data_IF_625443084668
#
_entry.id   IF_625443084668
#
_cell.length_a   1.000
_cell.length_b   1.000
_cell.length_c   1.000
_cell.angle_alpha   90.00
_cell.angle_beta   90.00
_cell.angle_gamma   90.00
#
_symmetry.space_group_name_H-M   'P 1'
#
loop_
_entity.id
_entity.type
_entity.pdbx_description
1 polymer ?
#
# COMPACT_ATOMS: atom_id res chain seq x y z
N UNK A 1 45.08 17.95 -42.71
CA UNK A 1 44.26 18.23 -42.08
C UNK A 1 43.14 16.96 -41.79
N UNK A 2 43.50 16.78 -40.35
CA UNK A 2 42.95 15.81 -39.66
C UNK A 2 41.56 16.11 -38.47
N UNK A 3 40.38 15.80 -38.89
CA UNK A 3 39.22 15.28 -38.38
C UNK A 3 38.95 14.45 -37.30
N UNK A 4 39.03 15.17 -35.89
CA UNK A 4 38.79 14.32 -34.57
C UNK A 4 37.48 14.59 -34.81
N UNK A 5 36.72 12.95 -34.79
CA UNK A 5 35.32 12.59 -33.93
C UNK A 5 35.24 12.52 -32.92
N UNK A 6 34.28 13.61 -32.28
CA UNK A 6 34.07 13.42 -30.65
C UNK A 6 32.88 12.44 -30.62
N UNK A 7 33.28 11.10 -29.73
CA UNK A 7 32.50 10.31 -29.19
C UNK A 7 31.52 10.67 -28.16
N UNK A 8 30.66 11.72 -28.08
CA UNK A 8 29.30 11.86 -26.93
C UNK A 8 29.39 10.28 -26.65
N UNK A 9 29.04 9.93 -24.88
CA UNK A 9 28.33 8.63 -24.69
C UNK A 9 27.82 9.54 -23.99
N UNK A 10 26.64 8.87 -24.67
CA UNK A 10 25.18 8.79 -23.69
C UNK A 10 25.25 8.09 -22.19
N UNK A 11 25.16 9.10 -20.85
CA UNK A 11 24.93 8.04 -19.54
C UNK A 11 23.68 8.35 -19.56
N UNK A 12 23.31 7.41 -19.83
CA UNK A 12 21.80 7.16 -19.43
C UNK A 12 21.32 7.17 -17.96
N UNK A 13 20.93 8.20 -17.37
CA UNK A 13 20.53 7.91 -15.85
C UNK A 13 19.42 7.44 -15.92
N UNK A 14 19.21 6.07 -15.47
CA UNK A 14 18.25 4.98 -14.61
C UNK A 14 17.94 6.38 -13.35
N UNK A 15 16.66 7.37 -13.47
CA UNK A 15 16.26 7.96 -12.45
C UNK A 15 15.61 6.73 -11.03
N UNK A 16 16.50 6.23 -10.37
CA UNK A 16 16.14 5.94 -8.98
C UNK A 16 14.93 6.73 -8.42
N UNK A 17 13.17 6.51 -8.80
CA UNK A 17 12.15 6.80 -7.97
C UNK A 17 12.06 6.51 -6.80
N UNK A 18 12.69 7.13 -5.52
CA UNK A 18 12.69 5.99 -4.83
C UNK A 18 11.44 6.72 -3.65
N UNK A 19 10.34 5.26 -3.22
CA UNK A 19 9.67 6.00 -2.48
C UNK A 19 9.79 6.21 -1.29
N UNK A 20 9.81 7.00 -0.35
CA UNK A 20 10.68 7.47 1.13
C UNK A 20 9.55 7.61 2.30
N UNK A 21 10.24 8.22 3.32
CA UNK A 21 9.81 8.00 4.86
C UNK A 21 8.55 9.24 4.31
N UNK A 22 7.54 9.04 5.05
CA UNK A 22 6.44 9.93 5.63
C UNK A 22 5.49 9.29 6.90
N UNK A 23 4.49 10.33 7.18
CA UNK A 23 4.28 10.08 8.13
C UNK A 23 2.65 10.25 7.92
N UNK A 24 1.15 8.98 7.97
CA UNK A 24 -0.38 9.39 7.71
C UNK A 24 -0.69 10.00 8.80
N UNK A 25 -1.08 11.19 8.83
CA UNK A 25 -2.18 11.77 9.67
C UNK A 25 -3.33 11.33 9.78
N UNK A 26 -4.24 10.32 10.24
CA UNK A 26 -5.35 9.53 10.40
C UNK A 26 -5.58 9.21 11.53
N UNK A 27 -7.02 8.82 11.99
CA UNK A 27 -7.70 8.76 12.76
C UNK A 27 -7.02 9.47 14.38
N UNK A 28 -6.90 10.77 13.91
CA UNK A 28 -6.59 10.89 15.25
C UNK A 28 -4.78 11.07 15.63
N UNK A 29 -4.23 10.07 14.95
CA UNK A 29 -3.18 9.91 15.31
C UNK A 29 -2.03 10.09 13.67
N UNK A 30 -0.67 10.26 14.15
CA UNK A 30 0.06 10.11 13.59
C UNK A 30 0.97 8.90 12.99
N UNK A 31 0.73 8.45 11.67
CA UNK A 31 1.30 6.79 11.43
C UNK A 31 2.63 7.14 10.70
N UNK A 32 3.92 7.00 11.34
CA UNK A 32 5.14 6.25 10.80
C UNK A 32 4.99 5.53 9.62
N UNK A 33 5.22 5.84 8.54
CA UNK A 33 6.01 4.97 7.49
C UNK A 33 6.84 5.36 6.43
N UNK A 34 7.07 3.99 5.64
CA UNK A 34 7.99 3.81 4.54
C UNK A 34 7.61 3.42 3.26
N UNK A 35 7.49 3.48 2.64
CA UNK A 35 7.37 3.42 1.30
C UNK A 35 8.36 3.06 0.47
N UNK A 36 8.24 1.47 -0.26
CA UNK A 36 9.02 0.98 -1.22
C UNK A 36 9.28 1.52 -2.62
N UNK A 37 9.78 1.66 -3.35
CA UNK A 37 9.75 1.94 -4.93
C UNK A 37 9.62 0.56 -5.40
N UNK A 38 8.00 -0.16 -5.92
CA UNK A 38 8.12 -1.71 -6.91
C UNK A 38 8.91 -1.53 -7.63
N UNK A 39 8.90 -2.98 -7.88
CA UNK A 39 9.77 -3.61 -8.91
C UNK A 39 9.34 -2.87 -10.39
N UNK A 40 10.35 -2.98 -11.26
CA UNK A 40 9.56 -2.72 -12.86
C UNK A 40 8.73 -3.85 -12.83
N UNK A 41 8.92 -4.94 -12.53
CA UNK A 41 8.50 -6.31 -12.66
C UNK A 41 7.34 -6.56 -11.68
N UNK A 42 6.67 -6.04 -11.06
CA UNK A 42 5.56 -6.16 -10.13
C UNK A 42 4.39 -5.12 -11.08
N UNK A 43 3.49 -5.91 -11.36
CA UNK A 43 2.10 -5.85 -11.80
C UNK A 43 1.60 -4.04 -11.80
N UNK A 44 0.95 -3.72 -13.02
CA UNK A 44 0.67 -2.49 -12.54
C UNK A 44 -0.68 -2.00 -11.84
N UNK A 45 -1.39 -3.24 -11.65
CA UNK A 45 -2.50 -3.11 -10.87
C UNK A 45 -1.74 -3.55 -8.91
N UNK A 46 -1.12 -3.75 -8.73
CA UNK A 46 -0.18 -4.35 -7.63
C UNK A 46 0.75 -3.39 -7.28
N UNK A 47 1.21 -2.52 -8.18
CA UNK A 47 1.77 -0.88 -7.94
C UNK A 47 0.71 -0.32 -7.39
N UNK A 48 -0.47 0.25 -8.25
CA UNK A 48 -1.53 1.21 -7.09
C UNK A 48 -1.81 0.54 -6.44
N UNK A 49 -2.02 -0.40 -5.59
CA UNK A 49 -2.47 -0.78 -3.60
C UNK A 49 -1.41 0.37 -3.21
N UNK A 50 0.32 0.38 -3.71
CA UNK A 50 1.06 1.23 -3.40
C UNK A 50 0.73 2.29 -2.35
N UNK A 51 0.43 2.96 -1.21
CA UNK A 51 0.54 4.07 -0.91
C UNK A 51 -0.26 4.07 0.56
N UNK A 52 -0.60 5.23 0.86
CA UNK A 52 -1.41 5.24 2.14
C UNK A 52 -3.16 5.31 1.76
N UNK A 53 -3.57 5.05 2.67
CA UNK A 53 -4.94 4.86 2.88
C UNK A 53 -6.12 4.96 4.15
N UNK A 54 -7.16 6.31 3.85
CA UNK A 54 -7.96 6.30 5.29
C UNK A 54 -9.33 5.51 4.89
N UNK A 55 -9.46 4.90 5.62
CA UNK A 55 -11.34 4.70 4.95
C UNK A 55 -12.28 4.65 6.96
N UNK A 56 -12.94 4.02 6.45
CA UNK A 56 -14.09 4.06 7.80
C UNK A 56 -14.74 2.12 7.57
N UNK A 57 -14.97 1.49 8.52
CA UNK A 57 -15.68 0.07 9.01
C UNK A 57 -16.46 1.16 9.37
N UNK A 58 -18.19 0.71 8.84
CA UNK A 58 -19.19 1.25 8.98
C UNK A 58 -19.13 2.76 9.45
N UNK A 59 -18.68 3.15 10.81
CA UNK A 59 -18.62 4.14 11.53
C UNK A 59 -17.09 3.80 12.20
N UNK A 60 -16.17 2.88 12.54
CA UNK A 60 -14.57 2.88 12.60
C UNK A 60 -13.72 3.11 12.25
N UNK A 61 -13.29 4.72 12.23
CA UNK A 61 -11.78 5.13 11.59
C UNK A 61 -11.02 4.01 11.03
N UNK A 62 -10.11 3.55 10.04
CA UNK A 62 -9.11 3.06 9.78
C UNK A 62 -7.85 3.44 8.72
N UNK A 63 -6.84 2.79 8.87
CA UNK A 63 -6.07 3.32 7.99
C UNK A 63 -5.41 1.96 7.64
N UNK A 64 -4.75 2.48 6.41
CA UNK A 64 -4.03 1.00 5.93
C UNK A 64 -2.65 1.60 5.03
N UNK A 65 -1.92 1.40 5.38
CA UNK A 65 -0.48 1.82 4.33
C UNK A 65 0.09 0.51 4.24
N UNK A 66 0.17 0.32 2.32
CA UNK A 66 0.68 -0.62 1.99
C UNK A 66 2.34 -0.17 1.55
N UNK A 67 3.45 -0.60 1.89
CA UNK A 67 4.80 0.41 2.09
C UNK A 67 5.54 -0.53 0.84
N UNK A 68 5.45 -1.90 0.67
CA UNK A 68 5.85 -2.68 0.05
C UNK A 68 5.44 -3.60 -1.20
N UNK A 69 5.49 -3.99 -2.39
CA UNK A 69 4.83 -5.24 -2.91
C UNK A 69 5.88 -5.82 -3.40
N UNK A 70 6.21 -6.82 -3.40
CA UNK A 70 7.55 -8.07 -3.99
C UNK A 70 6.59 -8.47 -5.10
N UNK A 71 7.37 -9.19 -6.16
CA UNK A 71 6.94 -9.89 -7.57
C UNK A 71 6.44 -10.86 -7.41
N UNK A 72 6.45 -11.67 -6.17
CA UNK A 72 5.69 -12.81 -6.14
C UNK A 72 4.09 -12.48 -5.78
N UNK A 73 3.92 -11.03 -5.08
CA UNK A 73 2.72 -10.57 -4.64
C UNK A 73 2.48 -10.65 -3.52
N UNK A 74 4.05 -10.62 -2.69
CA UNK A 74 3.95 -10.73 -1.23
C UNK A 74 4.14 -9.11 -1.12
N UNK A 75 3.40 -8.62 0.49
CA UNK A 75 2.98 -7.24 1.11
C UNK A 75 3.43 -7.11 2.40
N UNK A 76 3.75 -5.85 2.50
CA UNK A 76 4.35 -4.82 3.97
C UNK A 76 3.04 -4.17 3.98
N UNK A 77 2.22 -4.58 4.93
CA UNK A 77 1.20 -3.11 5.36
C UNK A 77 1.15 -2.21 6.73
N UNK A 78 1.19 -1.73 6.92
CA UNK A 78 0.56 -1.25 8.11
C UNK A 78 -0.61 -1.08 8.99
N UNK A 79 -1.49 -1.52 9.46
CA UNK A 79 -3.05 -1.45 9.87
C UNK A 79 -3.08 -0.83 10.39
N UNK A 80 -4.03 0.11 10.87
CA UNK A 80 -5.16 0.80 11.85
C UNK A 80 -6.78 0.13 11.93
N UNK A 81 -6.75 -0.40 13.28
CA UNK A 81 -8.08 -0.65 13.00
C UNK A 81 -8.90 0.78 14.26
N UNK A 82 -9.12 1.63 14.52
CA UNK A 82 -9.40 2.41 15.38
C UNK A 82 -10.96 2.71 16.20
N UNK A 83 -10.83 1.58 17.20
CA UNK A 83 -12.25 1.75 17.83
C UNK A 83 -12.37 2.71 19.41
N UNK A 84 -10.75 3.20 19.34
CA UNK A 84 -10.31 4.02 20.29
C UNK A 84 -9.15 4.87 20.42
N UNK A 85 -8.45 5.53 21.26
CA UNK A 85 -7.37 6.33 21.50
C UNK A 85 -6.45 4.93 21.72
N UNK A 86 -6.64 3.62 22.16
CA UNK A 86 -5.78 2.81 22.84
C UNK A 86 -5.71 1.74 21.40
N UNK A 87 -6.24 1.88 20.41
CA UNK A 87 -6.11 0.91 19.12
C UNK A 87 -4.72 1.40 18.74
N UNK A 88 -3.74 -0.38 18.09
CA UNK A 88 -2.55 -0.74 17.55
C UNK A 88 -2.47 -0.13 16.36
N UNK A 89 -1.43 0.16 15.72
CA UNK A 89 -0.99 0.01 14.22
C UNK A 89 -0.40 -1.11 14.20
N UNK A 90 -0.85 -2.60 13.64
CA UNK A 90 -0.30 -3.81 13.35
C UNK A 90 0.50 -3.54 12.40
N UNK A 91 2.08 -4.24 12.42
CA UNK A 91 2.50 -4.15 10.65
C UNK A 91 2.24 -6.32 10.52
N UNK A 92 2.03 -5.94 9.07
CA UNK A 92 1.70 -7.70 8.93
C UNK A 92 2.63 -7.40 7.37
N UNK A 93 3.76 -8.31 7.27
CA UNK A 93 4.85 -8.84 6.45
C UNK A 93 4.39 -9.38 5.42
N UNK A 94 3.49 -10.53 5.35
CA UNK A 94 3.05 -11.41 4.80
C UNK A 94 1.35 -11.18 3.92
N UNK A 95 1.15 -10.13 3.89
CA UNK A 95 0.06 -9.96 2.97
C UNK A 95 0.18 -10.02 1.66
N UNK A 96 -0.99 -11.12 0.97
CA UNK A 96 -0.95 -11.10 -0.44
C UNK A 96 -1.93 -9.90 -1.65
N UNK A 97 -1.34 -10.04 -2.78
CA UNK A 97 -1.77 -8.87 -3.52
C UNK A 97 -1.69 -9.97 -4.89
N UNK A 98 -3.10 -9.89 -5.46
CA UNK A 98 -3.56 -10.87 -6.90
C UNK A 98 -4.53 -9.35 -7.39
N UNK A 99 -3.52 -9.12 -8.61
CA UNK A 99 -4.14 -8.39 -9.52
C UNK A 99 -4.22 -6.93 -8.56
N UNK A 100 -5.67 -6.46 -8.60
CA UNK A 100 -6.00 -5.29 -7.70
C UNK A 100 -6.59 -5.29 -6.24
N UNK A 101 -6.49 -6.87 -5.86
CA UNK A 101 -6.78 -7.12 -4.09
C UNK A 101 -5.61 -7.16 -3.45
N UNK A 102 -5.27 -6.90 -2.32
CA UNK A 102 -4.58 -6.99 -1.25
C UNK A 102 -5.39 -8.06 0.04
N UNK A 103 -4.82 -8.65 0.30
CA UNK A 103 -5.73 -9.55 1.52
C UNK A 103 -4.47 -9.68 2.08
N UNK A 104 -5.01 -9.72 3.75
CA UNK A 104 -4.23 -10.27 4.82
C UNK A 104 -5.17 -10.70 6.42
N UNK A 105 -4.77 -11.26 7.13
CA UNK A 105 -5.85 -11.58 8.27
C UNK A 105 -5.12 -13.05 9.01
N UNK A 106 -5.90 -13.36 9.67
CA UNK A 106 -5.84 -14.95 10.57
C UNK A 106 -6.91 -15.98 10.86
N UNK A 107 -7.17 -16.84 11.02
CA UNK A 107 -8.27 -18.13 11.44
C UNK A 107 -9.48 -17.16 12.08
N UNK A 108 -9.26 -15.99 12.09
CA UNK A 108 -10.52 -15.07 12.68
C UNK A 108 -11.06 -14.27 11.75
N UNK A 109 -9.99 -13.78 11.48
CA UNK A 109 -10.72 -12.90 10.30
C UNK A 109 -10.20 -12.56 9.38
N UNK A 110 -10.46 -12.52 7.84
CA UNK A 110 -10.24 -11.53 6.48
C UNK A 110 -10.13 -10.18 6.44
N UNK A 111 -9.29 -9.71 6.33
CA UNK A 111 -9.53 -7.96 5.21
C UNK A 111 -8.80 -8.44 4.24
N UNK A 112 -9.95 -7.78 3.54
CA UNK A 112 -9.21 -8.30 1.55
C UNK A 112 -9.66 -5.76 1.74
N UNK A 113 -8.91 -5.59 0.14
CA UNK A 113 -9.04 -4.46 0.30
C UNK A 113 -8.67 -4.47 -1.85
N UNK A 114 -9.57 -3.76 -2.03
CA UNK A 114 -9.93 -4.39 -3.68
C UNK A 114 -10.18 -2.71 -4.49
N UNK A 115 -9.03 -2.33 -5.73
CA UNK A 115 -8.78 -1.17 -6.05
C UNK A 115 -9.92 -1.31 -7.17
N UNK A 116 -10.49 -0.15 -6.95
CA UNK A 116 -12.00 0.40 -7.37
C UNK A 116 -12.14 1.32 -8.31
N UNK A 117 -10.74 2.59 -8.01
CA UNK A 117 -10.70 3.41 -8.69
C UNK A 117 -9.08 3.69 -8.34
N UNK A 118 -8.55 5.08 -9.00
CA UNK A 118 -6.79 5.21 -8.84
C UNK A 118 -6.73 5.71 -7.24
N UNK A 119 -7.95 6.31 -6.64
CA UNK A 119 -7.49 7.01 -5.32
C UNK A 119 -8.93 6.30 -4.57
N UNK A 120 -9.59 5.14 -4.62
CA UNK A 120 -10.51 4.25 -3.89
C UNK A 120 -10.29 2.78 -3.88
N UNK A 121 -10.04 2.28 -2.49
CA UNK A 121 -10.55 1.29 -2.12
C UNK A 121 -12.32 0.77 -1.56
N UNK A 122 -12.38 -0.12 -2.22
CA UNK A 122 -13.54 -1.34 -1.34
C UNK A 122 -12.60 -2.02 -0.60
N UNK A 123 -13.23 -2.06 0.95
CA UNK A 123 -12.75 -2.73 1.86
C UNK A 123 -13.76 -3.99 2.31
N UNK A 124 -12.99 -5.04 2.26
CA UNK A 124 -14.20 -6.37 3.02
C UNK A 124 -13.45 -6.67 3.93
N UNK A 125 -14.02 -6.73 5.69
CA UNK A 125 -13.53 -7.25 7.02
C UNK A 125 -14.67 -8.86 6.67
N UNK A 126 -14.19 -9.39 6.65
CA UNK A 126 -14.85 -11.31 7.06
C UNK A 126 -14.21 -12.08 8.02
N UNK A 127 -15.31 -11.67 8.99
CA UNK A 127 -14.87 -13.26 10.50
C UNK A 127 -16.43 -14.05 11.25
N UNK A 128 -15.82 -14.61 11.88
CA UNK A 128 -16.93 -15.31 12.31
C UNK A 128 -18.51 -15.14 13.28
N UNK A 129 -18.18 -13.71 12.74
CA UNK A 129 -19.50 -12.94 12.97
C UNK A 129 -20.29 -12.19 12.59
N UNK A 130 -19.44 -12.27 10.85
CA UNK A 130 -19.84 -12.02 9.75
C UNK A 130 -19.22 -10.84 8.98
N UNK A 131 -19.68 -10.24 8.29
CA UNK A 131 -18.90 -9.29 7.11
C UNK A 131 -19.40 -7.91 7.33
N UNK A 132 -18.28 -7.08 6.73
CA UNK A 132 -18.53 -5.60 7.13
C UNK A 132 -17.71 -4.82 5.85
N UNK A 133 -18.49 -3.80 5.12
CA UNK A 133 -18.07 -3.35 3.88
C UNK A 133 -17.47 -1.93 4.41
N UNK A 134 -15.86 -1.91 3.74
CA UNK A 134 -15.62 -0.15 4.04
C UNK A 134 -14.84 0.33 2.96
N UNK A 135 -14.94 1.90 2.79
CA UNK A 135 -14.52 2.42 1.75
C UNK A 135 -13.56 2.86 1.87
N UNK A 136 -12.36 2.91 1.51
CA UNK A 136 -11.07 3.72 1.76
C UNK A 136 -10.74 4.93 0.84
N UNK A 137 -10.36 5.83 1.02
CA UNK A 137 -9.25 6.67 0.01
C UNK A 137 -7.86 6.79 0.28
N UNK A 138 -7.75 7.35 -1.02
CA UNK A 138 -5.81 8.05 -1.19
C UNK A 138 -5.64 8.90 -0.07
N UNK A 139 -4.65 9.14 0.73
CA UNK A 139 -4.23 10.04 1.21
C UNK A 139 -2.60 10.64 0.70
#
# INVERSE_FOLDING_TARGET
MSAAFSLTWALSLVASNAAGPGTLEACGRAIPYTIEQPAGSVPADAKALVGAWVGYWNNTCSALVVESVDTNGTASVLYLFALDSAASVVRVTNAKVMGKKLSFGGSRATLEFTLVGPDSLSGLHSGSYGSTIGKFSRK
#
